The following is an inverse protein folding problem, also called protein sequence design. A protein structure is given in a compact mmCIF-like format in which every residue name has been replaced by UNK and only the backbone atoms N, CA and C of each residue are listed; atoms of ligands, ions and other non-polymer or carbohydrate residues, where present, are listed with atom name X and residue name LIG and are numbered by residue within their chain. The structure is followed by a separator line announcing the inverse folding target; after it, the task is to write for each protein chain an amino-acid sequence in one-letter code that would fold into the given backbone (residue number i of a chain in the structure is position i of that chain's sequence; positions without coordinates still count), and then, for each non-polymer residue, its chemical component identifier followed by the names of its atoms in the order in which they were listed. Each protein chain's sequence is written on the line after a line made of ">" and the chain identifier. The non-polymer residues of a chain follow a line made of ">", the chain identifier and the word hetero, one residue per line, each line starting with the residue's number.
data_IF_554945104653
#
_entry.id   IF_554945104653
#
_cell.length_a   1.000
_cell.length_b   1.000
_cell.length_c   1.000
_cell.angle_alpha   90.00
_cell.angle_beta   90.00
_cell.angle_gamma   90.00
#
_symmetry.space_group_name_H-M   'P 1'
#
loop_
_entity.id
_entity.type
_entity.pdbx_description
1 polymer ?
#
# COMPACT_ATOMS: atom_id res chain seq x y z
N UNK A 1 10.30 -15.22 -1.70
CA UNK A 1 10.09 -16.54 -1.27
C UNK A 1 9.04 -16.42 -0.82
N UNK A 2 8.46 -15.72 -0.09
CA UNK A 2 7.11 -16.61 0.44
C UNK A 2 5.85 -16.03 -0.21
N UNK A 3 5.93 -15.39 -1.07
CA UNK A 3 4.97 -15.13 -2.41
C UNK A 3 4.64 -16.49 -2.82
N UNK A 4 5.44 -17.28 -3.11
CA UNK A 4 5.61 -18.12 -4.20
C UNK A 4 4.94 -19.51 -3.32
N UNK A 5 5.81 -19.25 -2.05
CA UNK A 5 5.03 -20.51 -0.95
C UNK A 5 3.49 -20.06 -0.77
N UNK A 6 2.91 -19.14 -0.59
CA UNK A 6 1.84 -18.65 -0.41
C UNK A 6 1.12 -18.94 -1.78
N UNK A 7 1.34 -18.65 -2.68
CA UNK A 7 0.65 -19.31 -3.96
C UNK A 7 0.05 -20.50 -4.68
N UNK A 8 1.56 -21.24 -4.53
CA UNK A 8 1.66 -22.62 -4.43
C UNK A 8 0.70 -23.38 -3.18
N UNK A 9 0.31 -22.89 -1.71
CA UNK A 9 -0.31 -23.38 -1.23
C UNK A 9 -2.11 -23.09 -1.36
N UNK A 10 -2.20 -21.77 -2.38
CA UNK A 10 -3.55 -20.88 -2.47
C UNK A 10 -4.14 -22.13 -3.46
N UNK A 11 -3.16 -22.70 -4.29
CA UNK A 11 -3.58 -23.37 -5.61
C UNK A 11 -4.00 -24.54 -4.90
N UNK A 12 -2.79 -25.25 -4.51
CA UNK A 12 -3.06 -26.63 -3.69
C UNK A 12 -4.80 -26.51 -2.96
N UNK A 13 -5.03 -25.53 -2.34
CA UNK A 13 -6.22 -25.24 -1.78
C UNK A 13 -7.55 -25.05 -2.43
N UNK A 14 -7.39 -25.01 -3.81
CA UNK A 14 -8.20 -24.79 -4.89
C UNK A 14 -8.79 -23.46 -4.88
N UNK A 15 -8.02 -22.73 -4.89
CA UNK A 15 -8.24 -21.38 -5.07
C UNK A 15 -7.66 -20.67 -6.18
N UNK A 16 -8.06 -20.38 -7.65
CA UNK A 16 -7.93 -19.99 -8.31
C UNK A 16 -7.10 -18.53 -8.51
N UNK A 17 -5.96 -18.45 -9.28
CA UNK A 17 -5.39 -17.48 -10.14
C UNK A 17 -6.04 -16.61 -10.45
N UNK A 18 -5.52 -15.21 -10.78
CA UNK A 18 -6.56 -14.27 -11.69
C UNK A 18 -6.35 -15.06 -12.46
N UNK A 19 -5.27 -15.48 -13.82
CA UNK A 19 -5.06 -15.67 -14.80
C UNK A 19 -6.19 -17.04 -15.03
N UNK A 20 -6.47 -18.31 -14.39
CA UNK A 20 -7.35 -18.92 -14.28
C UNK A 20 -8.36 -18.34 -14.10
N UNK A 21 -8.61 -17.46 -13.31
CA UNK A 21 -9.95 -17.12 -13.77
C UNK A 21 -10.83 -16.35 -14.80
N UNK A 22 -9.84 -15.93 -15.40
CA UNK A 22 -9.84 -14.78 -16.12
C UNK A 22 -10.48 -15.51 -17.34
N UNK A 23 -9.26 -16.93 -17.72
CA UNK A 23 -9.38 -18.26 -18.74
C UNK A 23 -10.75 -18.68 -18.59
N UNK A 24 -11.08 -18.96 -17.52
CA UNK A 24 -12.47 -19.64 -17.34
C UNK A 24 -13.45 -18.42 -17.67
N UNK A 25 -13.88 -17.55 -17.81
CA UNK A 25 -15.00 -16.31 -17.78
C UNK A 25 -14.58 -16.06 -19.44
N UNK A 26 -13.34 -16.50 -20.22
CA UNK A 26 -13.14 -15.68 -21.66
C UNK A 26 -14.19 -17.57 -22.41
N UNK A 27 -14.06 -18.28 -21.42
CA UNK A 27 -15.08 -19.72 -22.76
C UNK A 27 -15.94 -19.32 -22.33
N UNK A 28 -16.75 -18.96 -21.21
CA UNK A 28 -18.06 -19.27 -20.86
C UNK A 28 -18.38 -18.22 -20.09
N UNK A 29 -18.28 -17.00 -20.15
CA UNK A 29 -18.52 -16.05 -19.03
C UNK A 29 -19.02 -16.18 -18.15
N UNK A 30 -19.95 -15.52 -17.69
CA UNK A 30 -20.58 -15.26 -15.74
C UNK A 30 -20.15 -13.90 -15.33
N UNK A 31 -19.94 -14.10 -14.44
CA UNK A 31 -19.62 -12.69 -13.21
C UNK A 31 -18.34 -11.58 -14.28
N UNK A 32 -17.73 -12.20 -14.81
CA UNK A 32 -17.23 -11.20 -15.63
C UNK A 32 -17.43 -11.58 -17.12
N UNK A 33 -17.67 -10.81 -17.95
CA UNK A 33 -18.79 -10.80 -19.13
C UNK A 33 -17.25 -11.28 -20.14
N UNK A 34 -17.85 -12.18 -21.25
CA UNK A 34 -17.17 -12.91 -22.18
C UNK A 34 -15.75 -12.10 -22.51
N UNK A 35 -16.47 -10.99 -23.21
CA UNK A 35 -15.56 -9.46 -23.48
C UNK A 35 -14.63 -9.15 -23.32
N UNK A 36 -15.01 -8.51 -21.89
CA UNK A 36 -14.06 -8.15 -20.23
C UNK A 36 -12.92 -9.43 -20.54
N UNK A 37 -13.20 -10.68 -19.99
CA UNK A 37 -12.45 -11.53 -19.79
C UNK A 37 -10.80 -11.75 -21.23
N UNK A 38 -12.09 -11.86 -21.95
CA UNK A 38 -10.89 -11.89 -23.74
C UNK A 38 -10.23 -10.79 -23.48
N UNK A 39 -10.54 -9.32 -23.70
CA UNK A 39 -9.98 -8.06 -23.45
C UNK A 39 -8.58 -8.39 -22.54
N UNK A 40 -8.97 -8.47 -20.92
CA UNK A 40 -7.92 -8.50 -19.86
C UNK A 40 -6.85 -9.59 -20.52
N UNK A 41 -7.64 -10.38 -20.80
CA UNK A 41 -6.27 -11.68 -21.22
C UNK A 41 -4.95 -11.66 -22.31
N UNK A 42 -5.85 -10.57 -23.16
CA UNK A 42 -5.02 -10.27 -24.17
C UNK A 42 -4.25 -9.04 -23.92
N UNK A 43 -4.49 -8.19 -23.01
CA UNK A 43 -3.92 -6.72 -22.46
C UNK A 43 -2.91 -7.45 -21.53
N UNK A 44 -2.93 -8.86 -20.72
CA UNK A 44 -2.24 -9.41 -20.19
C UNK A 44 -0.90 -10.03 -20.41
N UNK A 45 -1.33 -10.47 -21.79
CA UNK A 45 -0.78 -11.52 -22.47
C UNK A 45 0.23 -10.27 -23.29
N UNK A 46 -0.36 -9.53 -24.31
CA UNK A 46 0.60 -7.90 -24.11
C UNK A 46 1.81 -7.63 -23.80
N UNK A 47 1.26 -7.34 -22.63
CA UNK A 47 2.22 -6.67 -21.53
C UNK A 47 2.85 -7.46 -20.70
N UNK A 48 3.21 -8.84 -21.08
CA UNK A 48 4.17 -9.59 -20.55
C UNK A 48 5.36 -9.57 -21.71
N UNK A 49 4.61 -9.34 -23.25
CA UNK A 49 5.43 -9.77 -24.48
C UNK A 49 6.72 -7.99 -23.62
N UNK A 50 5.88 -7.38 -24.21
CA UNK A 50 6.09 -5.86 -23.63
C UNK A 50 7.89 -6.11 -22.66
N UNK A 51 7.20 -6.19 -21.67
CA UNK A 51 8.20 -6.18 -20.44
C UNK A 51 9.38 -7.41 -20.37
N UNK A 52 8.98 -8.21 -21.83
CA UNK A 52 10.22 -9.64 -21.82
C UNK A 52 11.02 -8.42 -22.71
N UNK A 53 10.58 -8.10 -24.15
CA UNK A 53 11.22 -6.97 -24.79
C UNK A 53 12.25 -5.39 -23.65
N UNK A 54 11.14 -5.03 -23.37
CA UNK A 54 11.82 -4.23 -21.91
C UNK A 54 13.07 -4.98 -21.72
N UNK A 55 13.25 -5.64 -20.59
CA UNK A 55 13.68 -6.16 -19.70
C UNK A 55 15.24 -6.97 -20.61
N UNK A 56 14.90 -7.63 -21.96
CA UNK A 56 16.13 -7.69 -22.80
C UNK A 56 16.62 -6.86 -23.20
N UNK A 57 16.41 -5.47 -23.24
CA UNK A 57 17.25 -4.08 -23.76
C UNK A 57 17.54 -3.66 -22.45
N UNK A 58 16.87 -3.90 -21.19
CA UNK A 58 17.73 -3.56 -19.56
C UNK A 58 19.19 -4.55 -19.86
N UNK A 59 19.59 -5.83 -19.89
CA UNK A 59 20.38 -6.46 -19.96
C UNK A 59 21.34 -5.78 -20.45
N UNK A 60 21.58 -4.94 -21.62
CA UNK A 60 22.44 -4.28 -21.72
C UNK A 60 23.28 -3.38 -21.13
N UNK A 61 24.46 -3.08 -20.65
CA UNK A 61 24.41 -2.22 -19.68
C UNK A 61 24.60 -0.40 -20.57
N UNK A 62 24.54 0.16 -19.70
CA UNK A 62 23.79 1.83 -20.57
C UNK A 62 24.61 2.61 -21.45
N UNK A 63 26.22 2.45 -20.92
CA UNK A 63 27.32 2.94 -22.03
C UNK A 63 27.19 2.10 -23.44
N UNK A 64 26.56 0.99 -23.56
CA UNK A 64 26.17 0.16 -24.46
C UNK A 64 25.66 0.39 -25.53
N UNK A 65 24.13 1.07 -24.98
CA UNK A 65 22.69 1.28 -25.36
C UNK A 65 23.10 2.09 -26.47
N UNK A 66 22.98 2.21 -27.75
CA UNK A 66 22.43 3.17 -28.90
C UNK A 66 21.39 3.82 -28.73
N UNK A 67 21.66 5.39 -29.10
CA UNK A 67 20.42 6.42 -29.25
C UNK A 67 18.76 5.70 -29.17
N UNK A 68 18.69 5.03 -30.65
CA UNK A 68 17.92 4.45 -31.03
C UNK A 68 17.01 3.41 -29.94
N UNK A 69 18.35 2.60 -29.39
CA UNK A 69 17.58 1.94 -28.00
C UNK A 69 16.84 2.55 -26.85
N UNK A 70 17.82 3.74 -26.42
CA UNK A 70 16.87 4.16 -25.62
C UNK A 70 15.66 4.78 -25.87
N UNK A 71 15.75 5.61 -26.93
CA UNK A 71 14.36 5.66 -27.24
C UNK A 71 13.02 4.88 -27.51
N UNK A 72 13.47 3.48 -27.68
CA UNK A 72 12.65 2.35 -28.02
C UNK A 72 12.24 1.95 -26.59
N UNK A 73 12.92 2.13 -25.42
CA UNK A 73 13.17 1.82 -23.82
C UNK A 73 12.09 3.04 -23.53
N UNK A 74 12.48 4.30 -23.69
CA UNK A 74 11.07 5.09 -23.54
C UNK A 74 9.81 4.88 -24.24
N UNK A 75 9.98 4.36 -24.88
CA UNK A 75 8.45 4.19 -25.67
C UNK A 75 8.05 2.82 -25.64
N UNK A 76 8.64 1.90 -25.12
CA UNK A 76 7.78 0.64 -24.40
C UNK A 76 7.50 0.64 -22.96
N UNK A 77 7.96 2.09 -22.16
CA UNK A 77 7.98 2.46 -21.21
C UNK A 77 6.83 2.61 -20.70
N UNK A 78 6.37 3.81 -21.79
CA UNK A 78 5.49 4.61 -22.20
C UNK A 78 3.63 4.06 -22.29
N UNK A 79 4.04 3.01 -23.50
CA UNK A 79 3.24 1.86 -23.79
C UNK A 79 2.79 0.71 -22.68
N UNK A 80 3.25 0.34 -21.77
CA UNK A 80 3.26 -0.79 -20.59
C UNK A 80 2.90 0.47 -19.46
N UNK A 81 3.02 1.22 -19.16
CA UNK A 81 1.92 2.31 -18.13
C UNK A 81 0.82 2.55 -18.61
N UNK A 82 0.32 2.95 -19.92
CA UNK A 82 -0.75 3.39 -20.53
C UNK A 82 -1.70 1.71 -20.32
N UNK A 83 -1.37 0.71 -21.10
CA UNK A 83 -1.50 -0.56 -21.19
C UNK A 83 -2.42 -1.04 -19.49
N UNK A 84 -1.03 -1.17 -18.47
CA UNK A 84 -1.28 -1.04 -17.03
C UNK A 84 -2.78 -0.43 -16.61
N UNK A 85 -2.54 1.29 -17.08
CA UNK A 85 -3.50 1.93 -16.45
C UNK A 85 -5.18 1.22 -16.79
N UNK A 86 -5.23 0.96 -18.24
CA UNK A 86 -6.52 0.48 -18.71
C UNK A 86 -7.07 -0.74 -18.45
N UNK A 87 -5.91 -1.78 -17.75
CA UNK A 87 -6.06 -2.97 -17.44
C UNK A 87 -6.50 -2.97 -16.00
N UNK A 88 -6.11 -2.31 -15.30
CA UNK A 88 -6.18 -1.92 -14.01
C UNK A 88 -7.89 -1.34 -13.57
N UNK A 89 -7.91 -0.45 -15.07
CA UNK A 89 -9.37 0.33 -14.76
C UNK A 89 -10.03 -0.99 -14.92
N UNK A 90 -10.20 -1.91 -15.83
CA UNK A 90 -10.96 -2.70 -16.50
C UNK A 90 -11.26 -4.04 -14.63
N UNK A 91 -9.90 -4.03 -14.04
CA UNK A 91 -9.67 -4.71 -13.12
C UNK A 91 -10.82 -4.17 -11.58
N UNK A 92 -10.62 -3.03 -11.60
CA UNK A 92 -11.26 -1.97 -10.40
C UNK A 92 -12.87 -2.48 -10.84
N UNK A 93 -13.21 -2.56 -11.99
CA UNK A 93 -14.65 -3.03 -12.02
C UNK A 93 -15.23 -4.29 -11.64
N UNK A 94 -14.04 -4.96 -11.11
CA UNK A 94 -14.05 -6.68 -10.68
C UNK A 94 -13.52 -6.83 -9.46
N UNK A 95 -12.95 -5.53 -8.70
CA UNK A 95 -11.96 -5.96 -7.55
C UNK A 95 -12.54 -6.88 -6.69
N UNK A 96 -13.90 -6.85 -6.24
CA UNK A 96 -13.98 -7.73 -5.11
C UNK A 96 -13.85 -9.15 -5.57
N UNK A 97 -14.49 -10.06 -6.83
CA UNK A 97 -13.72 -10.89 -7.40
C UNK A 97 -12.22 -10.76 -7.89
N UNK A 98 -11.46 -10.58 -7.70
CA UNK A 98 -10.03 -10.72 -7.97
C UNK A 98 -9.41 -10.56 -6.38
N UNK A 99 -10.03 -9.94 -5.47
CA UNK A 99 -9.53 -10.24 -4.17
C UNK A 99 -9.69 -11.17 -3.20
N UNK A 100 -10.05 -12.24 -4.05
CA UNK A 100 -10.09 -13.68 -3.91
C UNK A 100 -9.13 -14.75 -4.29
N UNK A 101 -8.92 -14.33 -5.34
CA UNK A 101 -7.61 -14.96 -6.12
C UNK A 101 -6.42 -15.46 -5.85
N UNK A 102 -5.51 -16.25 -5.80
CA UNK A 102 -4.27 -16.52 -5.41
C UNK A 102 -3.42 -15.48 -4.83
N UNK A 103 -3.53 -15.10 -6.13
CA UNK A 103 -2.25 -13.76 -6.17
C UNK A 103 -2.78 -12.92 -5.36
N UNK A 104 -3.80 -11.98 -5.31
CA UNK A 104 -3.79 -11.13 -4.20
C UNK A 104 -3.64 -11.88 -2.78
N UNK A 105 -4.22 -13.22 -2.15
CA UNK A 105 -3.57 -14.15 -1.17
C UNK A 105 -2.43 -13.66 -0.72
N UNK A 106 -1.53 -14.04 -1.90
CA UNK A 106 -0.59 -14.50 -1.69
C UNK A 106 0.56 -13.17 -1.28
N UNK A 107 0.15 -12.08 -2.64
CA UNK A 107 0.59 -10.45 -2.10
C UNK A 107 0.45 -10.41 -1.07
N UNK A 108 -1.11 -10.05 -0.10
CA UNK A 108 -1.15 -9.44 0.75
C UNK A 108 -0.47 -10.22 2.16
N UNK A 109 -0.42 -11.79 1.94
CA UNK A 109 1.14 -12.29 2.96
C UNK A 109 2.29 -12.19 3.01
N UNK A 110 2.58 -11.80 1.31
CA UNK A 110 4.10 -11.11 0.83
C UNK A 110 4.50 -9.63 1.96
N UNK A 111 3.33 -8.92 1.63
CA UNK A 111 3.05 -7.75 2.28
C UNK A 111 3.04 -7.86 4.06
N UNK A 112 2.56 -8.40 4.58
CA UNK A 112 2.23 -8.55 5.66
C UNK A 112 3.69 -9.07 6.54
N UNK A 113 4.01 -10.21 5.43
CA UNK A 113 5.45 -10.90 6.35
C UNK A 113 6.89 -9.45 6.41
N UNK A 114 6.50 -8.68 4.92
CA UNK A 114 7.65 -7.61 5.42
C UNK A 114 7.08 -6.95 6.14
N UNK A 115 6.13 -6.06 6.94
CA UNK A 115 5.35 -5.43 7.56
C UNK A 115 5.88 -6.45 9.16
N UNK A 116 5.70 -7.71 9.46
CA UNK A 116 6.16 -8.29 10.41
C UNK A 116 7.64 -8.32 10.94
N UNK A 117 8.14 -8.42 9.57
CA UNK A 117 9.97 -8.63 9.74
C UNK A 117 10.48 -8.18 9.88
N UNK A 118 10.43 -6.62 9.33
CA UNK A 118 11.37 -5.65 8.99
C UNK A 118 11.28 -4.52 9.85
N UNK A 119 9.98 -4.43 10.38
CA UNK A 119 9.70 -3.02 11.41
C UNK A 119 10.23 -3.24 12.43
N UNK A 120 11.20 -2.42 13.02
CA UNK A 120 11.47 -1.93 14.26
C UNK A 120 11.37 -0.59 14.42
N UNK A 121 11.21 -0.27 15.64
CA UNK A 121 11.09 0.98 16.79
C UNK A 121 12.23 1.25 17.85
N UNK A 122 12.62 2.33 17.73
CA UNK A 122 13.24 3.18 18.82
C UNK A 122 12.58 3.29 20.06
N UNK A 123 13.01 3.12 21.18
CA UNK A 123 12.55 3.89 22.22
C UNK A 123 13.41 4.54 23.20
N UNK A 124 13.31 5.71 23.12
CA UNK A 124 14.27 6.95 23.69
C UNK A 124 14.38 7.06 24.78
N UNK A 125 13.03 6.13 25.56
CA UNK A 125 13.47 6.37 27.03
C UNK A 125 13.46 4.78 27.38
N UNK A 126 13.96 4.04 26.98
CA UNK A 126 14.63 2.78 27.23
C UNK A 126 16.00 2.56 26.39
N UNK A 127 16.60 3.18 25.46
CA UNK A 127 18.10 2.77 25.40
C UNK A 127 17.65 2.98 23.89
N UNK A 128 18.67 2.98 23.07
CA UNK A 128 19.15 3.65 21.37
C UNK A 128 19.03 2.48 21.04
N UNK A 129 18.64 1.64 21.11
CA UNK A 129 18.71 -0.14 20.12
C UNK A 129 17.20 0.03 19.87
N UNK A 130 17.47 -0.49 18.08
CA UNK A 130 16.40 -0.96 17.88
C UNK A 130 15.70 -2.45 17.79
N UNK A 131 14.31 -2.35 18.48
CA UNK A 131 13.86 -3.45 18.45
C UNK A 131 12.76 -3.99 17.63
N UNK A 132 12.01 -5.23 17.55
CA UNK A 132 11.22 -5.63 16.59
C UNK A 132 10.45 -5.16 17.17
N UNK A 133 9.53 -4.65 16.69
CA UNK A 133 7.77 -4.29 16.82
C UNK A 133 7.10 -5.25 17.28
N UNK A 134 7.16 -6.37 16.08
CA UNK A 134 6.62 -8.15 16.27
C UNK A 134 7.71 -8.70 16.79
N UNK A 135 7.92 -9.21 17.79
CA UNK A 135 8.43 -9.79 18.69
C UNK A 135 8.27 -11.04 17.45
N UNK A 136 9.19 -12.57 17.51
CA UNK A 136 9.01 -13.61 17.20
C UNK A 136 10.03 -14.10 16.38
N UNK A 137 10.04 -15.77 16.76
CA UNK A 137 11.63 -16.49 15.62
C UNK A 137 11.02 -16.51 14.54
N UNK A 138 9.69 -17.14 14.21
CA UNK A 138 8.67 -17.12 12.80
C UNK A 138 7.69 -16.03 12.60
N UNK A 139 6.94 -16.18 11.41
CA UNK A 139 6.12 -15.56 11.03
C UNK A 139 4.83 -15.85 11.49
N UNK A 140 4.54 -17.04 12.16
CA UNK A 140 2.92 -17.39 13.10
C UNK A 140 3.13 -16.04 14.72
N UNK A 141 4.44 -16.81 15.01
CA UNK A 141 4.52 -15.89 16.52
C UNK A 141 4.29 -14.46 16.46
N UNK A 142 4.99 -13.60 15.14
CA UNK A 142 4.64 -12.72 14.71
C UNK A 142 3.61 -11.90 14.48
N UNK A 143 2.80 -12.93 13.66
CA UNK A 143 1.77 -12.44 13.19
C UNK A 143 0.09 -12.80 14.74
N UNK A 144 0.96 -13.56 15.38
CA UNK A 144 -0.06 -13.88 16.79
C UNK A 144 0.10 -12.32 17.67
N UNK A 145 1.13 -12.13 17.96
CA UNK A 145 1.69 -10.42 18.39
C UNK A 145 1.31 -9.55 17.75
N UNK A 146 1.11 -9.79 16.18
CA UNK A 146 0.05 -8.37 15.79
C UNK A 146 -1.16 -8.11 16.18
N UNK A 147 -1.68 -9.84 16.21
CA UNK A 147 -3.09 -10.25 16.63
C UNK A 147 -3.51 -9.31 18.29
N UNK A 148 -2.56 -9.69 19.32
CA UNK A 148 -2.35 -9.41 20.66
C UNK A 148 -2.34 -7.61 20.43
N UNK A 149 -1.85 -6.84 19.72
CA UNK A 149 -1.32 -5.53 19.67
C UNK A 149 -2.82 -5.01 18.91
N UNK A 150 -3.68 -5.32 18.30
CA UNK A 150 -5.04 -5.37 17.39
C UNK A 150 -5.93 -5.50 18.31
N UNK A 151 -6.01 -6.57 19.54
CA UNK A 151 -7.01 -6.92 20.23
C UNK A 151 -6.84 -6.42 21.62
N UNK A 152 -5.55 -5.61 22.00
CA UNK A 152 -5.11 -4.58 23.45
C UNK A 152 -5.72 -3.34 22.95
N UNK A 153 -5.78 -2.93 21.68
CA UNK A 153 -5.76 -1.64 21.20
C UNK A 153 -4.48 -0.91 21.65
N UNK A 154 -2.86 -1.17 21.34
CA UNK A 154 -2.03 -0.84 21.72
C UNK A 154 -1.77 0.27 20.78
N UNK A 155 -1.50 1.24 21.43
CA UNK A 155 -1.38 2.79 20.91
C UNK A 155 -0.04 3.02 19.74
N UNK A 156 1.24 2.13 19.70
CA UNK A 156 2.03 2.12 18.84
C UNK A 156 1.40 1.66 17.70
N UNK A 157 0.96 0.43 17.94
CA UNK A 157 0.19 -0.48 16.27
C UNK A 157 -0.42 0.45 16.13
N UNK A 158 -1.83 0.99 16.52
CA UNK A 158 -3.06 2.08 16.22
C UNK A 158 -2.27 3.09 15.16
N UNK A 159 -1.15 3.54 15.67
CA UNK A 159 -0.86 4.69 14.98
C UNK A 159 0.14 4.58 13.55
N UNK A 160 0.69 3.19 14.17
CA UNK A 160 2.23 3.08 12.77
C UNK A 160 1.22 1.84 11.86
N UNK A 161 0.82 0.71 12.44
CA UNK A 161 0.16 -0.47 11.48
C UNK A 161 -0.31 0.10 9.86
N UNK A 162 -1.38 1.01 9.92
CA UNK A 162 -1.95 1.79 8.83
C UNK A 162 -1.10 2.56 7.71
N UNK A 163 0.34 3.23 8.36
CA UNK A 163 1.13 3.76 7.40
C UNK A 163 2.29 2.92 7.13
N UNK A 164 2.68 1.90 7.81
CA UNK A 164 3.43 0.72 7.34
C UNK A 164 3.03 0.11 6.13
N UNK A 165 1.27 -0.35 6.55
CA UNK A 165 0.99 -0.93 5.23
C UNK A 165 1.08 -0.08 4.16
N UNK A 166 0.64 1.03 3.89
CA UNK A 166 0.25 1.52 3.05
C UNK A 166 1.90 1.57 2.31
N UNK A 167 3.16 2.08 3.56
CA UNK A 167 4.50 2.35 2.42
C UNK A 167 5.05 0.94 2.09
N UNK A 168 4.70 -0.06 2.95
CA UNK A 168 4.91 -1.35 2.49
C UNK A 168 4.38 -1.74 1.12
N UNK A 169 3.27 -1.72 0.63
CA UNK A 169 2.43 -1.75 -0.17
C UNK A 169 2.79 -0.89 -1.17
N UNK A 170 3.01 0.17 -1.21
CA UNK A 170 3.04 1.11 -2.32
C UNK A 170 5.15 0.45 -2.91
N UNK A 171 6.28 0.49 -1.88
CA UNK A 171 6.89 -0.03 -1.97
C UNK A 171 6.76 -1.69 -2.88
N UNK A 172 6.44 -2.31 -2.50
CA UNK A 172 6.10 -3.59 -2.86
C UNK A 172 5.76 -3.67 -4.45
N UNK A 173 4.92 -2.64 -4.81
CA UNK A 173 3.78 -2.77 -6.07
C UNK A 173 5.29 -1.80 -7.30
N UNK A 174 5.66 -0.81 -6.46
CA UNK A 174 6.50 -0.06 -7.23
C UNK A 174 8.40 -0.17 -7.15
N UNK A 175 8.45 -1.07 -6.70
CA UNK A 175 9.82 -1.13 -6.26
C UNK A 175 11.02 0.01 -6.45
N UNK A 176 10.72 1.07 -6.44
CA UNK A 176 11.48 2.26 -6.58
C UNK A 176 10.72 3.17 -5.42
N UNK A 177 10.92 3.49 -4.42
CA UNK A 177 10.68 4.43 -3.50
C UNK A 177 12.12 5.29 -3.33
N UNK A 178 12.12 6.60 -3.54
CA UNK A 178 13.53 7.65 -2.98
C UNK A 178 12.70 8.47 -1.56
N UNK A 179 13.72 8.73 -0.93
CA UNK A 179 13.72 9.63 0.21
C UNK A 179 12.35 10.12 0.18
N UNK A 180 12.06 11.37 -1.33
CA UNK A 180 11.23 12.44 -1.34
C UNK A 180 9.72 11.60 -1.94
N UNK A 181 9.79 10.38 -2.62
CA UNK A 181 8.49 10.16 -2.46
C UNK A 181 7.85 9.36 -1.56
N UNK A 182 8.68 9.01 -0.12
CA UNK A 182 8.61 8.33 0.98
C UNK A 182 7.84 9.35 2.22
N UNK A 183 8.24 10.24 1.82
CA UNK A 183 8.23 11.53 2.52
C UNK A 183 6.55 12.29 2.21
N UNK A 184 6.50 12.26 0.57
CA UNK A 184 5.42 12.44 -0.06
C UNK A 184 3.86 11.60 0.27
N UNK A 185 4.38 10.00 0.26
CA UNK A 185 3.49 8.96 1.57
C UNK A 185 2.87 9.38 2.49
N UNK A 186 3.52 9.38 3.59
CA UNK A 186 3.44 10.04 4.76
C UNK A 186 2.44 11.06 5.06
N UNK A 187 3.15 11.99 4.35
CA UNK A 187 2.26 13.10 4.28
C UNK A 187 1.20 13.27 4.00
N UNK A 188 0.96 11.98 2.74
CA UNK A 188 -0.37 11.74 2.02
C UNK A 188 -1.59 11.27 2.81
N UNK A 189 -1.02 10.15 3.78
CA UNK A 189 -1.50 9.27 4.93
C UNK A 189 -1.69 10.42 6.26
N UNK A 190 -0.74 11.31 6.98
CA UNK A 190 -0.73 11.87 7.87
C UNK A 190 -1.98 13.24 7.82
N UNK A 191 -2.67 13.31 6.52
CA UNK A 191 -3.48 13.97 5.64
C UNK A 191 -2.95 16.09 6.31
N UNK A 192 -3.53 16.65 5.48
CA UNK A 192 -3.16 18.11 6.28
C UNK A 192 -3.03 18.34 8.08
N UNK A 193 -1.91 18.91 8.27
CA UNK A 193 -2.15 18.87 10.08
C UNK A 193 -2.99 19.92 9.76
N UNK A 194 -3.72 19.63 10.99
CA UNK A 194 -4.87 20.45 11.93
C UNK A 194 -3.98 21.45 12.52
N UNK A 195 -4.20 22.90 11.83
CA UNK A 195 -3.16 23.53 12.76
C UNK A 195 -4.03 23.61 14.37
N UNK A 196 -2.14 23.53 14.91
CA UNK A 196 -2.60 23.14 16.44
C UNK A 196 -3.74 25.09 17.07
N UNK A 197 -4.61 24.26 17.87
CA UNK A 197 -5.36 25.63 17.95
C UNK A 197 -4.94 26.43 19.21
N UNK A 198 -4.59 27.31 18.60
CA UNK A 198 -3.45 28.91 18.63
C UNK A 198 -4.23 29.19 20.58
N UNK A 199 -3.41 29.09 21.19
CA UNK A 199 -3.37 29.10 22.92
C UNK A 199 -4.41 30.68 22.90
N UNK A 200 -5.72 30.09 23.30
CA UNK A 200 -6.78 31.18 23.29
C UNK A 200 -5.98 32.57 24.54
N UNK A 201 -5.53 33.35 23.96
CA UNK A 201 -4.96 34.56 24.86
C UNK A 201 -6.06 34.79 25.68
N UNK A 202 -5.70 34.46 26.98
CA UNK A 202 -6.65 34.72 28.07
C UNK A 202 -7.19 36.56 27.69
N UNK A 203 -8.79 36.51 27.73
CA UNK A 203 -8.94 37.48 27.70
C UNK A 203 -9.03 38.71 29.42
N UNK A 204 -8.24 39.15 29.46
CA UNK A 204 -8.07 39.74 31.12
C UNK A 204 -9.07 40.64 31.41
N UNK A 205 -9.66 39.69 32.15
CA UNK A 205 -11.00 40.30 32.74
C UNK A 205 -10.50 42.10 33.59
N UNK A 206 -10.81 43.22 33.05
CA UNK A 206 -10.63 44.33 33.89
C UNK A 206 -11.58 44.90 34.43
N UNK A 207 -11.85 44.39 36.16
CA UNK A 207 -12.79 44.86 37.09
C UNK A 207 -12.50 46.42 36.84
N UNK A 208 -13.94 46.97 36.43
CA UNK A 208 -14.36 48.23 37.07
C UNK A 208 -15.07 48.29 38.02
N UNK A 209 -14.99 48.48 39.67
CA UNK A 209 -15.74 49.21 40.06
C UNK A 209 -16.43 49.88 40.12
N UNK A 210 -17.91 50.11 40.06
CA UNK A 210 -18.28 51.07 40.00
C UNK A 210 -19.80 51.61 41.37
N UNK A 211 -19.37 52.05 42.04
CA UNK A 211 -20.35 52.41 43.41
C UNK A 211 -21.14 53.51 42.90
N UNK A 212 -22.40 53.45 43.21
CA UNK A 212 -23.39 54.47 43.81
C UNK A 212 -25.11 53.68 44.14
N UNK A 213 -25.40 53.52 45.25
CA UNK A 213 -25.98 54.47 46.34
C UNK A 213 -27.39 55.01 45.51
N UNK A 214 -28.50 54.85 46.22
CA UNK A 214 -29.15 55.39 46.39
C UNK A 214 -30.71 55.27 46.28
N UNK A 215 -31.62 54.79 47.52
CA UNK A 215 -32.80 55.27 47.58
C UNK A 215 -34.41 55.17 47.31
N UNK A 216 -34.95 54.40 48.34
CA UNK A 216 -36.40 54.89 48.49
C UNK A 216 -37.82 54.69 47.70
N UNK A 217 -38.63 54.22 48.55
CA UNK A 217 -39.91 54.65 48.52
C UNK A 217 -40.93 53.68 47.71
N UNK A 218 -41.91 52.25 47.52
CA UNK A 218 -42.73 52.82 48.93
C UNK A 218 -43.08 50.90 48.89
#
# INVERSE_FOLDING_TARGET
>A
MEFSVEMSRCIRSGILTKAMLLNKYSDTGGLISESDAKTMVSAADELRDLQAELTILNLKPESERTDKEKAKMHDLTSTILAKRKTLMEKETSYITLFNHTADIKAQNRAILWYILSLTYYKDETVGSEFQPLFPGKNFEQREAVMFDYEDSENEIYNKCYSKLASIVSHWFFTSNVDGEEFDRIIQEIDGPEEPEPEPEEGSGDSGESGESDNSREE
#
